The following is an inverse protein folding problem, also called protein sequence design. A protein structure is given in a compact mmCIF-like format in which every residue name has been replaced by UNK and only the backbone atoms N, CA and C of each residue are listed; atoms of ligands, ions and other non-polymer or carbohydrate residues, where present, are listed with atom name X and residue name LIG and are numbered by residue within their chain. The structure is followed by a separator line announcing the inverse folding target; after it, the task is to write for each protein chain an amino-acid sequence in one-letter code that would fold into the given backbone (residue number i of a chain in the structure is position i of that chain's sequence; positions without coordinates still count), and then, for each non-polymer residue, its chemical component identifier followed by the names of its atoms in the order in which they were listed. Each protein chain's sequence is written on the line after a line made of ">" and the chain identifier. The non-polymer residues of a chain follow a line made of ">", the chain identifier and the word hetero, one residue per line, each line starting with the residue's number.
data_IF_543197832203
#
_entry.id   IF_543197832203
#
_cell.length_a   1.000
_cell.length_b   1.000
_cell.length_c   1.000
_cell.angle_alpha   90.00
_cell.angle_beta   90.00
_cell.angle_gamma   90.00
#
_symmetry.space_group_name_H-M   'P 1'
#
loop_
_entity.id
_entity.type
_entity.pdbx_description
1 polymer ?
#
# COMPACT_ATOMS: atom_id res chain seq x y z
N UNK A 1 -15.06 -22.14 8.66
CA UNK A 1 -13.62 -23.36 7.80
C UNK A 1 -13.03 -21.91 7.95
N UNK A 2 -11.50 -21.89 8.56
CA UNK A 2 -10.46 -21.56 8.14
C UNK A 2 -9.75 -22.07 7.39
N UNK A 3 -9.38 -21.15 6.36
CA UNK A 3 -8.86 -21.57 5.03
C UNK A 3 -7.45 -21.39 5.81
N UNK A 4 -6.56 -22.39 5.82
CA UNK A 4 -5.04 -22.46 6.56
C UNK A 4 -4.72 -21.15 5.08
N UNK A 5 -4.51 -19.80 5.81
CA UNK A 5 -3.45 -18.79 4.96
C UNK A 5 -2.07 -19.87 5.25
N UNK A 6 -1.54 -20.43 4.02
CA UNK A 6 -0.24 -20.47 4.08
C UNK A 6 0.89 -19.75 4.55
N UNK A 7 1.72 -20.43 5.31
CA UNK A 7 2.77 -19.20 5.45
C UNK A 7 3.50 -18.66 4.16
N UNK A 8 4.05 -17.75 4.24
CA UNK A 8 4.36 -17.37 3.22
C UNK A 8 5.67 -17.79 2.92
N UNK A 9 6.51 -18.45 2.06
CA UNK A 9 8.25 -18.24 1.11
C UNK A 9 8.54 -17.37 1.16
N UNK A 10 9.49 -16.70 2.14
CA UNK A 10 9.85 -15.63 1.55
C UNK A 10 11.05 -16.05 0.68
N UNK A 11 11.82 -17.02 0.72
CA UNK A 11 12.30 -17.29 -0.85
C UNK A 11 12.02 -17.09 -2.10
N UNK A 12 10.38 -16.66 -2.12
CA UNK A 12 10.23 -16.87 -3.74
C UNK A 12 10.41 -14.77 -4.08
N UNK A 13 10.99 -14.25 -3.24
CA UNK A 13 11.24 -13.29 -3.51
C UNK A 13 13.03 -13.04 -4.53
N UNK A 14 12.77 -12.79 -5.77
CA UNK A 14 13.84 -12.63 -6.64
C UNK A 14 14.25 -11.84 -7.01
N UNK A 15 15.13 -11.58 -6.09
CA UNK A 15 16.35 -9.91 -7.25
C UNK A 15 17.18 -9.89 -8.31
N UNK A 16 17.13 -11.29 -9.05
CA UNK A 16 17.42 -10.81 -10.40
C UNK A 16 16.18 -10.64 -10.93
N UNK A 17 15.17 -10.95 -10.98
CA UNK A 17 13.78 -10.29 -11.93
C UNK A 17 13.63 -9.05 -11.61
N UNK A 18 13.30 -8.89 -9.90
CA UNK A 18 13.56 -7.39 -9.47
C UNK A 18 14.20 -6.53 -10.77
N UNK A 19 15.60 -6.90 -10.72
CA UNK A 19 16.43 -5.73 -11.70
C UNK A 19 16.18 -5.74 -12.92
N UNK A 20 15.76 -7.14 -13.72
CA UNK A 20 15.22 -7.56 -15.18
C UNK A 20 14.16 -6.22 -15.69
N UNK A 21 12.85 -6.07 -14.46
CA UNK A 21 11.58 -5.57 -14.84
C UNK A 21 12.07 -3.88 -14.53
N UNK A 22 13.03 -3.70 -13.48
CA UNK A 22 13.21 -1.76 -12.83
C UNK A 22 13.58 -1.11 -13.74
N UNK A 23 13.87 -1.17 -15.03
CA UNK A 23 14.24 -0.50 -16.18
C UNK A 23 12.88 0.05 -17.40
N UNK A 24 12.02 -0.97 -16.87
CA UNK A 24 10.54 -1.02 -17.94
C UNK A 24 9.33 -0.03 -16.65
N UNK A 25 9.96 -0.64 -15.82
CA UNK A 25 8.62 -0.18 -14.43
C UNK A 25 9.04 1.74 -14.28
N UNK A 26 10.51 1.85 -14.66
CA UNK A 26 10.64 3.45 -14.54
C UNK A 26 10.19 4.20 -15.65
N UNK A 27 10.31 3.05 -16.61
CA UNK A 27 9.35 4.06 -17.68
C UNK A 27 8.43 4.44 -17.90
N UNK A 28 7.53 3.19 -17.20
CA UNK A 28 5.90 3.53 -16.85
C UNK A 28 5.96 4.48 -15.93
N UNK A 29 6.60 4.53 -14.88
CA UNK A 29 6.44 5.23 -13.76
C UNK A 29 6.92 6.68 -13.83
N UNK A 30 7.73 7.10 -14.64
CA UNK A 30 8.69 8.52 -15.36
C UNK A 30 7.46 8.69 -16.19
N UNK A 31 7.18 8.11 -17.49
CA UNK A 31 6.63 8.68 -18.98
C UNK A 31 4.88 8.79 -18.64
N UNK A 32 4.36 7.66 -17.96
CA UNK A 32 2.58 7.67 -17.81
C UNK A 32 2.37 8.28 -16.35
N UNK A 33 2.67 8.02 -15.09
CA UNK A 33 2.99 8.86 -13.89
C UNK A 33 3.61 9.87 -13.81
N UNK A 34 4.36 10.25 -14.38
CA UNK A 34 5.45 11.20 -13.78
C UNK A 34 5.54 11.47 -12.40
N UNK A 35 6.14 9.73 -11.50
CA UNK A 35 6.76 9.54 -10.37
C UNK A 35 7.40 10.46 -9.51
N UNK A 36 7.33 10.92 -8.24
CA UNK A 36 7.81 12.07 -7.57
C UNK A 36 7.86 10.80 -6.24
N UNK A 37 9.10 10.20 -6.32
CA UNK A 37 9.32 9.79 -4.42
C UNK A 37 10.37 10.27 -3.89
N UNK A 38 10.06 10.89 -2.33
CA UNK A 38 10.95 11.72 -1.67
C UNK A 38 10.64 11.04 -0.42
N UNK A 39 12.03 11.44 0.08
CA UNK A 39 12.19 11.11 1.53
C UNK A 39 13.15 9.67 1.61
N UNK A 40 13.15 9.19 0.50
CA UNK A 40 14.00 7.31 0.62
C UNK A 40 14.85 7.32 1.81
N UNK A 41 15.55 8.17 1.89
CA UNK A 41 16.70 8.15 3.00
C UNK A 41 16.06 8.39 4.82
N UNK A 42 14.69 8.57 4.66
CA UNK A 42 14.09 8.54 6.01
C UNK A 42 14.17 7.06 6.63
N UNK A 43 14.10 5.98 5.52
CA UNK A 43 13.89 4.19 5.42
C UNK A 43 15.49 4.23 6.38
N UNK A 44 15.53 3.78 7.47
CA UNK A 44 17.12 3.19 8.18
C UNK A 44 17.88 2.50 7.00
N UNK A 45 18.77 2.74 6.47
CA UNK A 45 19.45 1.78 5.93
C UNK A 45 19.96 0.20 6.27
N UNK A 46 20.12 0.14 7.22
CA UNK A 46 19.65 -1.88 7.83
C UNK A 46 18.88 -2.01 9.29
N UNK A 47 18.86 -3.43 8.52
CA UNK A 47 17.88 -3.67 9.67
C UNK A 47 16.15 -3.86 9.39
N UNK A 48 15.33 -4.50 10.05
CA UNK A 48 13.64 -4.46 9.31
C UNK A 48 13.68 -2.84 10.09
N UNK A 49 12.19 -2.35 9.10
CA UNK A 49 11.02 -1.36 9.64
C UNK A 49 10.04 -2.08 8.64
N UNK A 50 8.57 -1.17 9.54
CA UNK A 50 7.69 -1.15 9.00
C UNK A 50 6.79 0.09 8.56
N UNK A 51 6.77 0.15 6.94
CA UNK A 51 6.33 1.33 6.29
C UNK A 51 4.78 1.02 6.21
N UNK A 52 3.98 1.77 6.56
CA UNK A 52 2.89 2.48 6.45
C UNK A 52 2.21 3.45 5.78
N UNK A 53 1.51 2.76 4.25
CA UNK A 53 0.85 3.56 4.05
C UNK A 53 -0.30 3.95 3.34
N UNK A 54 -0.65 4.82 2.58
CA UNK A 54 -2.38 4.98 2.41
C UNK A 54 -2.16 4.57 1.15
N UNK A 55 -3.55 3.61 0.68
CA UNK A 55 -3.44 3.26 -0.26
C UNK A 55 -4.09 3.77 -1.61
N UNK A 56 -4.12 3.65 -2.59
CA UNK A 56 -4.89 4.61 -4.10
C UNK A 56 -4.99 3.66 -5.05
N UNK A 57 -5.89 4.30 -6.26
CA UNK A 57 -6.09 3.75 -7.26
C UNK A 57 -6.37 2.37 -7.80
N UNK A 58 -7.53 1.95 -6.67
CA UNK A 58 -8.28 0.35 -6.85
C UNK A 58 -7.09 -0.40 -7.32
N UNK A 59 -7.41 -1.32 -7.88
CA UNK A 59 -6.20 -2.82 -7.95
C UNK A 59 -5.83 -2.74 -8.92
N UNK A 60 -5.09 -1.34 -9.67
CA UNK A 60 -4.18 -1.10 -10.32
C UNK A 60 -2.78 -1.03 -9.32
N UNK A 61 -3.04 -0.24 -8.41
CA UNK A 61 -2.40 -0.08 -7.23
C UNK A 61 -1.13 0.51 -7.62
N UNK A 62 -0.82 1.43 -8.24
CA UNK A 62 0.25 2.42 -9.22
C UNK A 62 1.39 3.03 -7.44
N UNK A 63 0.84 3.14 -6.76
CA UNK A 63 1.40 3.87 -5.80
C UNK A 63 2.34 2.63 -4.84
N UNK A 64 1.38 1.53 -5.02
CA UNK A 64 2.85 -0.05 -4.54
C UNK A 64 3.85 0.30 -5.22
N UNK A 65 3.66 -0.54 -6.43
CA UNK A 65 4.36 -0.53 -7.80
C UNK A 65 5.24 0.81 -7.74
N UNK A 66 4.93 1.99 -7.80
CA UNK A 66 6.12 2.91 -8.10
C UNK A 66 7.15 3.02 -6.30
N UNK A 67 6.32 2.57 -4.94
CA UNK A 67 7.37 2.45 -4.17
C UNK A 67 8.48 1.49 -3.54
N UNK A 68 8.00 0.02 -5.04
CA UNK A 68 8.55 -1.31 -4.63
C UNK A 68 9.82 -1.07 -5.56
N UNK A 69 9.84 -0.38 -6.94
CA UNK A 69 10.47 -0.18 -7.17
C UNK A 69 11.63 1.12 -7.04
N UNK A 70 10.83 2.26 -6.84
CA UNK A 70 12.10 3.43 -6.07
C UNK A 70 12.52 2.78 -4.57
N UNK A 71 12.07 1.88 -3.89
CA UNK A 71 12.99 1.21 -2.69
C UNK A 71 14.46 0.15 -2.99
N UNK A 72 13.72 -0.65 -4.44
CA UNK A 72 14.74 -1.33 -5.16
C UNK A 72 15.86 -0.90 -5.92
N UNK A 73 15.63 0.70 -5.76
CA UNK A 73 16.67 1.10 -6.98
C UNK A 73 17.44 2.24 -5.96
N UNK A 74 16.99 2.60 -5.12
CA UNK A 74 17.94 3.50 -3.90
C UNK A 74 18.71 2.23 -3.04
N UNK A 75 17.92 1.25 -2.16
CA UNK A 75 18.90 0.58 -1.45
C UNK A 75 19.40 -0.99 -2.04
N UNK A 76 18.86 -0.96 -3.53
CA UNK A 76 19.65 -2.32 -4.38
C UNK A 76 18.50 -3.62 -4.16
N UNK A 77 18.15 -4.27 -5.02
CA UNK A 77 17.09 -5.44 -5.14
C UNK A 77 17.33 -6.41 -4.16
N UNK A 78 18.93 -6.30 -3.85
CA UNK A 78 19.22 -7.60 -2.60
C UNK A 78 18.41 -7.33 -1.55
N UNK A 79 18.25 -6.24 -0.82
CA UNK A 79 17.99 -5.54 0.29
C UNK A 79 16.32 -6.44 0.33
N UNK A 80 15.69 -6.73 1.60
CA UNK A 80 14.96 -7.52 1.72
C UNK A 80 14.05 -6.85 1.93
N UNK A 81 13.03 -6.67 0.84
CA UNK A 81 11.63 -5.75 0.43
C UNK A 81 10.19 -6.66 0.29
N UNK A 82 9.39 -6.78 1.63
CA UNK A 82 8.33 -7.37 1.51
C UNK A 82 6.80 -6.17 1.42
N UNK A 83 5.58 -6.52 0.98
CA UNK A 83 4.14 -6.20 1.02
C UNK A 83 3.36 -7.21 1.11
N UNK A 84 2.54 -6.50 1.98
CA UNK A 84 1.52 -7.30 2.40
C UNK A 84 -0.04 -7.22 1.40
N UNK A 85 -0.32 -8.07 1.02
CA UNK A 85 -1.62 -8.61 -0.38
C UNK A 85 -2.62 -9.18 0.43
N UNK A 86 -4.10 -8.53 -0.11
CA UNK A 86 -5.03 -9.73 0.42
C UNK A 86 -4.98 -10.88 -0.78
N UNK A 87 -5.71 -11.87 0.02
CA UNK A 87 -4.86 -13.24 0.18
C UNK A 87 -5.59 -13.80 -1.43
N UNK A 88 -6.86 -13.04 -1.59
CA UNK A 88 -7.23 -12.87 -3.34
C UNK A 88 -6.65 -12.76 -4.09
N UNK A 89 -5.53 -11.68 -3.80
CA UNK A 89 -4.33 -11.51 -5.06
C UNK A 89 -3.40 -11.98 -5.44
N UNK A 90 -3.14 -13.13 -4.10
CA UNK A 90 -2.00 -14.18 -4.44
C UNK A 90 -2.63 -15.70 -4.68
N UNK A 91 -4.45 -15.68 -4.68
CA UNK A 91 -4.50 -16.70 -5.35
C UNK A 91 -5.01 -16.80 -7.27
N UNK A 92 -4.99 -15.42 -7.27
CA UNK A 92 -5.13 -15.48 -9.04
C UNK A 92 -3.78 -16.10 -9.44
N UNK A 93 -3.70 -16.66 -10.72
CA UNK A 93 -2.22 -17.65 -11.53
C UNK A 93 -1.88 -16.05 -12.28
N UNK A 94 -2.33 -15.29 -12.55
CA UNK A 94 -1.99 -14.36 -13.53
C UNK A 94 -1.35 -13.07 -12.39
N UNK A 95 -1.29 -13.01 -11.07
CA UNK A 95 -0.74 -12.29 -10.11
C UNK A 95 0.50 -13.32 -9.74
N UNK A 96 0.92 -14.04 -10.06
CA UNK A 96 1.59 -14.89 -9.43
C UNK A 96 2.94 -14.04 -9.56
N UNK A 97 3.57 -13.40 -10.41
CA UNK A 97 4.78 -12.78 -10.56
C UNK A 97 5.08 -12.06 -9.26
N UNK A 98 3.88 -11.44 -8.92
CA UNK A 98 3.80 -10.46 -7.34
C UNK A 98 4.98 -10.85 -6.63
N UNK A 99 4.63 -12.30 -6.27
CA UNK A 99 5.43 -12.87 -4.87
C UNK A 99 7.06 -12.69 -5.64
N UNK A 100 7.02 -12.66 -6.83
CA UNK A 100 8.94 -12.32 -7.35
C UNK A 100 9.35 -11.13 -6.76
N UNK A 101 8.24 -9.96 -6.41
CA UNK A 101 8.62 -8.98 -6.15
C UNK A 101 8.30 -8.60 -4.51
N UNK A 102 8.29 -10.14 -3.67
CA UNK A 102 8.02 -9.47 -2.62
C UNK A 102 6.48 -9.69 -2.09
N UNK A 103 5.85 -9.82 -2.76
CA UNK A 103 4.02 -9.61 -2.05
C UNK A 103 4.00 -11.37 -1.46
N UNK A 104 3.44 -10.74 -0.18
CA UNK A 104 2.71 -12.13 0.41
C UNK A 104 1.69 -11.52 1.51
N UNK A 105 0.90 -12.80 1.58
CA UNK A 105 -0.21 -12.76 2.58
C UNK A 105 -0.81 -11.72 3.23
N UNK A 106 -1.56 -10.91 3.50
CA UNK A 106 -1.75 -10.26 4.95
C UNK A 106 -2.39 -10.88 5.69
N UNK A 107 -1.44 -11.50 6.84
CA UNK A 107 -1.30 -12.28 7.78
C UNK A 107 -0.51 -11.48 9.06
N UNK A 108 -0.63 -11.80 10.04
CA UNK A 108 0.04 -11.48 10.97
C UNK A 108 1.21 -11.86 10.90
N UNK A 109 1.49 -12.98 10.96
CA UNK A 109 2.57 -14.42 10.99
C UNK A 109 3.26 -13.92 9.85
N UNK A 110 3.05 -13.54 8.33
CA UNK A 110 3.97 -13.37 7.34
C UNK A 110 4.52 -11.91 7.61
N UNK A 111 3.51 -11.01 8.56
CA UNK A 111 4.57 -10.00 9.15
C UNK A 111 5.52 -10.00 9.78
N UNK A 112 5.20 -10.91 11.08
CA UNK A 112 6.17 -11.19 11.83
C UNK A 112 7.36 -11.97 10.97
N UNK A 113 7.32 -13.08 10.51
CA UNK A 113 8.34 -13.62 9.53
C UNK A 113 9.35 -12.53 8.81
N UNK A 114 8.78 -11.89 7.78
CA UNK A 114 8.96 -10.86 7.76
C UNK A 114 10.29 -10.01 8.29
N UNK A 115 9.76 -9.39 9.09
CA UNK A 115 10.26 -8.24 10.28
C UNK A 115 11.33 -9.58 10.76
N UNK A 116 11.05 -10.53 11.32
CA UNK A 116 12.28 -11.25 12.52
C UNK A 116 13.19 -12.00 10.79
N UNK A 117 13.09 -11.90 9.39
CA UNK A 117 14.00 -11.66 9.09
C UNK A 117 14.56 -10.67 8.49
N UNK A 118 14.54 -10.01 9.00
CA UNK A 118 15.22 -8.47 8.76
C UNK A 118 15.13 -7.58 7.75
N UNK A 119 13.56 -7.86 7.60
CA UNK A 119 13.40 -6.83 6.07
C UNK A 119 12.35 -5.84 6.15
N UNK A 120 12.39 -5.04 5.26
CA UNK A 120 11.49 -4.10 5.68
C UNK A 120 10.06 -4.15 4.69
N UNK A 121 9.05 -4.14 5.67
CA UNK A 121 7.70 -4.31 5.18
C UNK A 121 6.50 -3.27 5.04
N UNK A 122 6.09 -3.33 3.89
CA UNK A 122 5.59 -2.48 3.27
C UNK A 122 3.64 -2.76 3.95
N UNK A 123 2.77 -2.08 4.76
CA UNK A 123 1.55 -2.62 4.59
C UNK A 123 0.81 -1.06 4.53
N UNK A 124 -0.84 -1.63 4.08
CA UNK A 124 -1.64 -0.58 3.93
C UNK A 124 -2.86 -0.78 4.69
N UNK A 125 -3.18 -0.15 5.98
CA UNK A 125 -3.84 -0.85 6.83
C UNK A 125 -5.34 -0.68 6.39
N UNK A 126 -5.56 0.48 5.67
CA UNK A 126 -6.96 0.66 4.83
C UNK A 126 -7.22 0.15 4.06
N UNK A 127 -6.50 -0.85 3.43
CA UNK A 127 -6.82 -2.03 2.22
C UNK A 127 -7.92 -1.76 1.34
N UNK A 128 -9.00 -2.59 1.18
CA UNK A 128 -9.93 -2.54 0.20
C UNK A 128 -10.79 -0.98 0.76
N UNK A 129 -10.64 -0.81 1.97
CA UNK A 129 -11.55 0.61 2.59
C UNK A 129 -11.10 2.11 2.05
N UNK A 130 -9.20 1.95 1.82
CA UNK A 130 -8.70 3.07 1.07
C UNK A 130 -9.00 3.15 -0.51
N UNK A 131 -7.90 1.78 -0.68
CA UNK A 131 -8.31 1.50 -2.34
C UNK A 131 -8.98 1.99 -3.20
N UNK A 132 -10.35 1.92 -2.97
CA UNK A 132 -11.64 2.01 -3.47
C UNK A 132 -12.48 3.51 -3.40
N UNK A 133 -11.75 4.50 -2.33
CA UNK A 133 -12.49 5.61 -2.10
C UNK A 133 -12.97 6.59 -3.09
N UNK A 134 -14.03 6.67 -2.66
CA UNK A 134 -14.83 8.08 -3.77
C UNK A 134 -14.18 8.64 -4.18
N UNK A 135 -13.99 9.43 -5.63
CA UNK A 135 -12.84 10.58 -6.04
C UNK A 135 -12.98 12.14 -4.54
N UNK A 136 -14.21 12.59 -4.36
CA UNK A 136 -14.39 13.32 -3.68
C UNK A 136 -13.67 13.33 -2.12
N UNK A 137 -13.57 12.01 -1.66
CA UNK A 137 -12.51 11.41 -0.08
C UNK A 137 -10.92 11.58 -0.77
N UNK A 138 -10.33 11.58 -1.95
CA UNK A 138 -8.93 11.48 -2.72
C UNK A 138 -8.16 11.83 -1.62
N UNK A 139 -8.21 13.08 -0.59
CA UNK A 139 -7.34 13.39 0.00
C UNK A 139 -7.76 12.85 1.84
N UNK A 140 -8.09 11.77 1.93
CA UNK A 140 -8.18 11.91 3.08
C UNK A 140 -7.38 10.30 3.70
N UNK A 141 -6.86 10.33 4.74
CA UNK A 141 -6.49 8.73 5.40
C UNK A 141 -7.43 8.42 6.42
N UNK A 142 -7.86 7.02 6.11
CA UNK A 142 -9.02 6.57 6.57
C UNK A 142 -8.28 5.11 6.62
N UNK A 143 -8.20 4.37 7.81
CA UNK A 143 -7.53 3.21 7.95
C UNK A 143 -8.62 2.30 8.36
N UNK A 144 -10.19 2.54 8.97
CA UNK A 144 -11.01 1.98 9.48
C UNK A 144 -10.76 1.80 10.09
N UNK A 145 -10.28 2.43 11.28
CA UNK A 145 -9.82 2.01 12.83
C UNK A 145 -8.79 0.60 13.22
N UNK A 146 -8.16 0.56 11.34
CA UNK A 146 -7.10 -1.03 11.88
C UNK A 146 -5.94 -0.60 12.43
N UNK A 147 -5.59 -0.98 13.70
CA UNK A 147 -5.00 -0.52 14.83
C UNK A 147 -3.62 -2.15 14.56
N UNK A 148 -3.45 -2.88 13.85
CA UNK A 148 -2.97 -3.63 13.88
C UNK A 148 -1.72 -3.82 13.35
N UNK A 149 -1.27 -2.81 12.43
CA UNK A 149 0.11 -2.36 12.07
C UNK A 149 0.86 -1.63 13.09
N UNK A 150 0.22 -1.12 14.14
CA UNK A 150 0.99 -0.44 15.35
C UNK A 150 1.46 -1.58 16.28
N UNK A 151 0.50 -2.53 16.37
CA UNK A 151 0.91 -3.63 17.25
C UNK A 151 2.02 -4.63 16.86
N UNK A 152 1.97 -4.40 15.17
CA UNK A 152 2.89 -5.64 14.60
C UNK A 152 4.48 -4.50 14.96
N UNK A 153 4.17 -3.35 14.71
CA UNK A 153 5.78 -2.41 15.22
C UNK A 153 5.99 -2.78 16.49
N UNK A 154 5.27 -2.97 17.56
CA UNK A 154 5.66 -3.03 18.96
C UNK A 154 6.17 -4.33 19.41
N UNK A 155 5.42 -5.27 18.63
CA UNK A 155 5.52 -6.71 18.53
C UNK A 155 6.90 -7.18 17.93
N UNK A 156 7.37 -6.31 17.53
CA UNK A 156 8.49 -6.48 16.56
C UNK A 156 9.64 -5.68 16.91
N UNK A 157 9.50 -4.57 17.63
CA UNK A 157 10.57 -3.46 18.30
C UNK A 157 11.30 -2.98 16.75
N UNK A 158 10.07 -2.76 15.80
CA UNK A 158 11.07 -2.09 14.50
C UNK A 158 10.21 -0.80 14.35
N UNK A 159 11.41 0.47 14.23
CA UNK A 159 10.83 1.65 13.69
C UNK A 159 9.60 1.63 12.56
N UNK A 160 8.82 2.63 12.94
CA UNK A 160 7.44 2.54 12.09
C UNK A 160 7.81 3.64 11.15
N UNK A 161 7.43 3.85 9.91
CA UNK A 161 8.07 4.52 8.52
C UNK A 161 6.72 5.11 7.97
N UNK A 162 6.01 6.30 8.50
CA UNK A 162 4.59 6.72 7.58
C UNK A 162 5.01 7.01 5.88
N UNK A 163 4.45 6.59 5.42
CA UNK A 163 4.68 6.99 3.56
C UNK A 163 3.20 7.07 2.98
N UNK A 164 3.38 8.47 2.46
CA UNK A 164 2.26 9.05 2.08
C UNK A 164 2.34 8.96 0.50
N UNK A 165 1.11 8.60 0.05
CA UNK A 165 0.98 8.43 -1.60
C UNK A 165 -0.27 9.57 -1.88
N UNK A 166 -0.50 10.60 -2.97
CA UNK A 166 -1.23 11.13 -3.82
C UNK A 166 -1.36 10.93 -5.11
N UNK A 167 -2.13 11.08 -5.84
CA UNK A 167 -2.60 10.44 -6.93
C UNK A 167 -2.72 10.02 -7.68
N UNK A 168 -2.76 8.45 -6.90
CA UNK A 168 -3.33 7.59 -7.49
C UNK A 168 -4.86 7.11 -7.65
N UNK A 169 -5.72 8.11 -6.76
CA UNK A 169 -7.15 8.13 -6.92
C UNK A 169 -7.71 8.99 -7.63
N UNK A 170 -7.20 9.36 -8.59
CA UNK A 170 -7.18 10.23 -10.04
C UNK A 170 -6.61 8.95 -11.43
N UNK A 171 -6.16 7.78 -11.37
CA UNK A 171 -6.32 6.91 -11.92
C UNK A 171 -7.63 6.60 -13.03
N UNK A 172 -8.56 6.43 -11.75
CA UNK A 172 -9.91 6.12 -12.37
C UNK A 172 -10.78 7.22 -11.53
N UNK A 173 -11.79 7.56 -12.03
CA UNK A 173 -13.02 8.08 -11.11
C UNK A 173 -13.99 7.25 -10.56
N UNK A 174 -13.27 7.14 -8.95
CA UNK A 174 -14.17 6.17 -8.40
C UNK A 174 -15.13 6.91 -7.61
N UNK A 175 -16.56 6.27 -7.77
CA UNK A 175 -17.95 7.24 -7.40
C UNK A 175 -18.53 6.54 -6.30
N UNK A 176 -18.06 4.91 -5.91
CA UNK A 176 -18.40 4.44 -4.47
C UNK A 176 -17.48 3.55 -4.15
N UNK A 177 -17.63 3.21 -2.69
CA UNK A 177 -16.92 2.06 -2.27
C UNK A 177 -18.00 0.72 -2.57
N UNK A 178 -19.12 1.07 -2.89
CA UNK A 178 -20.09 -0.42 -2.68
C UNK A 178 -20.46 -1.04 -1.88
N UNK A 179 -19.96 -0.53 -0.60
CA UNK A 179 -20.22 -1.53 0.57
C UNK A 179 -21.75 -1.86 0.72
N UNK A 180 -22.89 -1.10 -0.01
CA UNK A 180 -24.07 -1.85 0.90
C UNK A 180 -24.29 -2.46 -0.34
N UNK A 181 -23.43 -2.47 -1.55
CA UNK A 181 -23.71 -4.12 -2.48
C UNK A 181 -22.77 -5.34 -2.36
N UNK A 182 -21.84 -4.67 -1.63
CA UNK A 182 -20.73 -6.18 -1.17
C UNK A 182 -21.83 -6.48 -0.07
N UNK A 183 -22.12 -6.26 0.99
CA UNK A 183 -23.34 -6.57 2.23
C UNK A 183 -24.25 -7.10 1.29
N UNK A 184 -25.15 -6.70 0.51
CA UNK A 184 -26.53 -6.89 -0.54
C UNK A 184 -26.21 -8.58 -1.20
N UNK A 185 -25.16 -9.03 -1.64
CA UNK A 185 -24.48 -10.00 -2.22
C UNK A 185 -23.91 -10.84 -0.95
N UNK A 186 -23.55 -10.38 -0.17
CA UNK A 186 -23.12 -11.52 0.82
C UNK A 186 -21.16 -11.59 0.71
N UNK A 187 -20.65 -10.76 -0.36
CA UNK A 187 -19.45 -11.10 -0.59
C UNK A 187 -18.60 -11.01 0.26
N UNK A 188 -19.25 -10.10 1.50
CA UNK A 188 -18.09 -10.14 3.24
C UNK A 188 -18.11 -11.54 3.56
N UNK A 189 -19.26 -12.11 3.41
CA UNK A 189 -19.14 -13.90 3.98
C UNK A 189 -18.32 -14.59 2.99
N UNK A 190 -18.81 -14.71 1.67
CA UNK A 190 -18.17 -15.55 0.80
C UNK A 190 -16.81 -15.11 0.59
N UNK A 191 -16.69 -14.15 0.14
CA UNK A 191 -15.20 -13.78 -0.44
C UNK A 191 -14.31 -12.89 0.68
N UNK A 192 -14.82 -12.41 1.95
CA UNK A 192 -13.78 -11.76 2.46
C UNK A 192 -13.98 -9.81 1.93
N UNK A 193 -14.85 -9.97 0.94
CA UNK A 193 -15.04 -8.50 0.38
C UNK A 193 -15.83 -7.67 1.03
N UNK A 194 -15.55 -6.77 1.50
CA UNK A 194 -16.44 -5.63 2.22
C UNK A 194 -16.79 -4.58 1.21
N UNK A 195 -15.68 -4.29 0.33
CA UNK A 195 -15.95 -3.58 -1.04
C UNK A 195 -16.68 -3.73 -2.26
N UNK A 196 -17.23 -3.03 -3.00
CA UNK A 196 -17.65 -3.30 -4.42
C UNK A 196 -17.73 -2.74 -5.10
N UNK A 197 -16.21 -1.51 -5.41
CA UNK A 197 -16.30 -0.19 -6.03
C UNK A 197 -17.03 -0.18 -7.18
N UNK A 198 -17.97 1.26 -7.21
CA UNK A 198 -17.81 1.28 -8.68
C UNK A 198 -17.25 2.40 -8.84
N UNK A 199 -16.87 2.79 -10.24
CA UNK A 199 -15.42 3.65 -11.40
C UNK A 199 -16.00 3.78 -12.42
N UNK A 200 -15.62 4.84 -13.10
CA UNK A 200 -15.86 4.93 -14.17
C UNK A 200 -14.22 4.81 -14.71
N UNK A 201 -13.81 3.88 -15.69
CA UNK A 201 -12.38 3.65 -15.87
C UNK A 201 -12.24 3.07 -17.08
N UNK A 202 -11.04 3.26 -17.74
CA UNK A 202 -10.69 2.71 -19.35
C UNK A 202 -10.39 0.95 -18.95
N UNK A 203 -10.78 0.62 -20.06
CA UNK A 203 -11.53 0.33 -21.29
C UNK A 203 -13.09 0.43 -20.87
N UNK A 204 -13.69 0.01 -19.58
CA UNK A 204 -14.82 -0.46 -19.91
C UNK A 204 -16.01 0.44 -19.55
N UNK A 205 -15.37 1.75 -19.25
CA UNK A 205 -16.48 3.12 -19.13
C UNK A 205 -17.42 2.87 -17.72
N UNK A 206 -18.48 2.34 -17.67
CA UNK A 206 -18.90 1.75 -16.09
C UNK A 206 -18.36 0.50 -15.49
N UNK A 207 -17.51 0.41 -14.26
CA UNK A 207 -17.07 -0.81 -14.14
C UNK A 207 -17.55 -0.87 -12.54
N UNK A 208 -18.00 -2.35 -12.22
CA UNK A 208 -18.47 -2.61 -11.07
C UNK A 208 -17.36 -3.64 -10.20
N UNK A 209 -16.53 -3.44 -9.03
CA UNK A 209 -15.96 -4.22 -8.41
C UNK A 209 -14.30 -4.30 -8.97
N UNK A 210 -14.03 -3.55 -9.94
CA UNK A 210 -13.01 -3.62 -10.73
C UNK A 210 -12.73 -4.83 -11.06
N UNK A 211 -12.86 -6.48 -11.17
CA UNK A 211 -12.48 -7.35 -10.84
C UNK A 211 -11.67 -7.68 -12.34
N UNK A 212 -11.56 -6.71 -13.68
CA UNK A 212 -10.80 -7.01 -14.73
C UNK A 212 -9.73 -5.95 -14.57
N UNK A 213 -9.63 -5.50 -13.88
CA UNK A 213 -8.45 -4.31 -13.16
C UNK A 213 -9.34 -2.99 -14.82
N UNK A 214 -8.47 -1.97 -14.61
CA UNK A 214 -8.45 -1.08 -15.64
C UNK A 214 -7.16 -0.35 -15.97
N UNK A 215 -7.42 0.88 -17.38
CA UNK A 215 -6.29 1.50 -17.50
C UNK A 215 -5.96 2.29 -17.05
N UNK A 216 -4.94 2.65 -16.33
CA UNK A 216 -5.01 3.67 -14.94
C UNK A 216 -4.92 5.30 -15.93
N UNK A 217 -5.08 6.03 -15.92
CA UNK A 217 -4.87 7.48 -15.91
C UNK A 217 -3.78 8.13 -15.97
N UNK A 218 -3.35 8.65 -16.75
CA UNK A 218 -1.56 9.15 -16.16
C UNK A 218 -1.75 10.61 -15.54
N UNK A 219 -2.53 10.15 -14.24
CA UNK A 219 -2.37 10.86 -13.19
C UNK A 219 -0.95 10.99 -12.70
N UNK A 220 -0.32 12.40 -12.21
CA UNK A 220 0.89 12.23 -11.83
C UNK A 220 0.81 12.04 -10.02
N UNK A 221 1.65 10.76 -9.46
CA UNK A 221 1.56 10.12 -8.91
C UNK A 221 3.10 10.29 -7.57
N UNK A 222 2.68 11.15 -6.76
CA UNK A 222 4.00 11.90 -5.56
C UNK A 222 3.96 10.56 -4.15
N UNK A 223 5.34 10.18 -4.08
CA UNK A 223 4.76 9.70 -2.60
C UNK A 223 6.05 10.15 -1.54
N UNK A 224 5.30 10.83 -0.29
CA UNK A 224 6.41 11.18 0.52
C UNK A 224 6.62 10.34 2.16
N UNK A 225 8.11 9.62 2.09
CA UNK A 225 8.11 9.12 2.62
C UNK A 225 8.93 9.74 4.47
N UNK A 226 8.33 9.82 5.23
CA UNK A 226 8.71 10.77 6.66
C UNK A 226 9.62 10.04 7.34
N UNK A 227 10.12 10.67 8.29
CA UNK A 227 11.07 9.92 8.96
C UNK A 227 10.61 8.95 10.13
N UNK A 228 11.58 8.01 10.64
CA UNK A 228 11.10 6.96 10.79
C UNK A 228 10.98 7.32 12.87
N UNK A 229 9.69 6.57 12.47
CA UNK A 229 9.50 7.05 14.58
C UNK A 229 9.75 5.82 15.49
N UNK A 230 10.47 5.61 15.78
CA UNK A 230 10.86 4.62 17.46
C UNK A 230 9.81 5.09 18.49
N UNK A 231 9.06 4.30 18.39
CA UNK A 231 7.98 4.16 19.32
C UNK A 231 8.07 4.25 20.59
N UNK A 232 9.11 3.17 20.94
CA UNK A 232 9.13 3.45 22.49
C UNK A 232 10.05 4.73 22.97
N UNK A 233 11.16 5.18 22.23
CA UNK A 233 11.80 6.82 22.07
C UNK A 233 10.59 7.64 22.45
N UNK A 234 9.43 7.58 21.30
CA UNK A 234 8.34 8.77 21.18
C UNK A 234 7.23 8.60 22.33
N UNK A 235 7.07 7.32 22.38
CA UNK A 235 6.18 6.69 23.51
C UNK A 235 6.06 6.73 24.88
N UNK A 236 7.39 6.13 25.47
CA UNK A 236 7.68 5.52 26.41
C UNK A 236 7.61 4.16 26.21
N UNK A 237 8.06 3.55 27.37
CA UNK A 237 8.50 1.59 27.38
C UNK A 237 7.02 1.34 27.48
N UNK A 238 5.82 1.52 27.51
CA UNK A 238 4.33 1.07 27.23
C UNK A 238 3.71 2.09 26.35
N UNK A 239 4.19 2.06 25.30
CA UNK A 239 3.32 2.50 24.62
C UNK A 239 1.75 2.36 23.77
N UNK A 240 0.60 3.34 23.81
CA UNK A 240 -0.62 3.17 24.20
C UNK A 240 -0.94 3.20 22.33
N UNK A 241 -1.65 1.80 21.81
CA UNK A 241 -2.07 2.13 20.43
C UNK A 241 -2.56 2.82 20.08
N UNK A 242 -3.80 3.19 20.80
CA UNK A 242 -4.79 3.78 20.10
C UNK A 242 -4.40 5.21 19.92
N UNK A 243 -3.41 5.52 20.73
CA UNK A 243 -2.12 7.07 20.98
C UNK A 243 -1.74 7.18 19.94
N UNK A 244 -0.49 5.82 19.42
CA UNK A 244 0.53 5.90 18.69
C UNK A 244 -0.71 5.76 16.94
N UNK A 245 -1.69 5.23 16.98
CA UNK A 245 -2.60 5.04 15.76
C UNK A 245 -2.72 6.60 15.70
N UNK A 246 -3.70 7.15 16.48
CA UNK A 246 -4.27 8.35 15.96
C UNK A 246 -2.68 9.89 15.88
N UNK A 247 -1.58 9.45 16.51
CA UNK A 247 -0.32 10.18 15.79
C UNK A 247 -0.25 10.09 14.61
N UNK A 248 -0.36 8.74 14.64
CA UNK A 248 0.34 8.35 12.84
C UNK A 248 -0.61 8.34 11.85
N UNK A 249 -1.64 8.58 12.11
CA UNK A 249 -2.78 8.85 10.99
C UNK A 249 -3.03 10.67 11.00
N UNK A 250 -3.06 11.17 11.93
CA UNK A 250 -2.77 12.75 11.76
C UNK A 250 -1.80 13.36 11.52
N UNK A 251 -0.44 12.73 11.83
CA UNK A 251 0.60 13.28 10.86
C UNK A 251 0.40 12.66 9.29
N UNK A 252 0.47 11.63 9.20
CA UNK A 252 -0.15 11.33 7.62
C UNK A 252 -0.65 12.25 6.45
N UNK A 253 -2.38 12.46 7.35
CA UNK A 253 -3.39 13.34 7.22
C UNK A 253 -2.28 14.70 6.79
N UNK A 254 -1.68 15.25 7.75
CA UNK A 254 -1.15 16.83 7.59
C UNK A 254 -0.57 16.86 6.23
N UNK A 255 0.96 15.52 5.93
CA UNK A 255 1.60 15.37 5.03
C UNK A 255 0.72 15.72 3.76
N UNK A 256 -0.69 14.22 3.60
CA UNK A 256 -1.61 14.27 2.57
C UNK A 256 -1.83 15.93 2.80
N UNK A 257 -2.41 16.57 3.10
CA UNK A 257 -2.94 18.05 3.29
C UNK A 257 -1.74 18.50 2.70
N UNK A 258 -0.74 18.80 2.62
CA UNK A 258 0.45 19.18 2.00
C UNK A 258 0.70 19.44 0.90
N UNK A 259 1.09 17.73 0.13
CA UNK A 259 1.03 17.31 -1.09
C UNK A 259 -0.28 18.20 -1.69
N UNK A 260 -1.27 18.13 -1.40
CA UNK A 260 -2.15 18.23 -1.96
C UNK A 260 -2.59 19.91 -1.98
N UNK A 261 -2.30 20.74 -1.55
CA UNK A 261 -1.83 22.10 -1.33
C UNK A 261 -0.82 22.30 -2.73
N UNK A 262 0.18 21.23 -2.90
CA UNK A 262 1.49 21.89 -3.82
C UNK A 262 0.79 21.64 -4.82
N UNK A 263 -0.22 20.78 -5.37
CA UNK A 263 -0.66 20.12 -6.72
C UNK A 263 -1.71 21.87 -7.20
N UNK A 264 -1.14 21.63 -8.23
CA UNK A 264 -2.22 23.38 -9.04
C UNK A 264 -3.26 22.27 -9.69
N UNK A 265 -3.22 21.21 -10.11
CA UNK A 265 -4.24 20.44 -10.96
C UNK A 265 -4.49 18.75 -10.71
N UNK A 266 -5.18 17.95 -10.03
CA UNK A 266 -5.07 16.98 -9.59
C UNK A 266 -4.24 15.99 -10.25
N UNK A 267 -4.88 15.75 -11.87
CA UNK A 267 -3.89 15.31 -12.65
C UNK A 267 -3.09 15.12 -13.26
N UNK A 268 -2.73 16.25 -13.55
CA UNK A 268 -1.58 16.90 -14.02
C UNK A 268 -0.44 16.85 -12.46
N UNK A 269 -0.58 17.58 -11.42
CA UNK A 269 -0.07 17.45 -10.41
C UNK A 269 0.39 19.39 -10.16
#
# INVERSE_FOLDING_TARGET
>A
MQRHVHRADLGERDPDYIRDYLPWLWLVASAWFRADVRGLENIPERGPALLVGNHSGGNMIPDTVILTMAFSTYFGAERPFYQLAHNLVLALPALAPLRRFGTVAATPENAAGALDAGAVLLVYPGGDHEVSRPVWQRNLIDFDGRRGFVRQALDAGVPLVPVVSIGGQETALFLSRGAGLARALRLDRTLRLKTLPISIAAPWGLNVGDFLGHVPLPAKITIQILPAIDLHERFGPDPDVDEVYEHVVALMQRTLDELAAERRLPVLG
#
